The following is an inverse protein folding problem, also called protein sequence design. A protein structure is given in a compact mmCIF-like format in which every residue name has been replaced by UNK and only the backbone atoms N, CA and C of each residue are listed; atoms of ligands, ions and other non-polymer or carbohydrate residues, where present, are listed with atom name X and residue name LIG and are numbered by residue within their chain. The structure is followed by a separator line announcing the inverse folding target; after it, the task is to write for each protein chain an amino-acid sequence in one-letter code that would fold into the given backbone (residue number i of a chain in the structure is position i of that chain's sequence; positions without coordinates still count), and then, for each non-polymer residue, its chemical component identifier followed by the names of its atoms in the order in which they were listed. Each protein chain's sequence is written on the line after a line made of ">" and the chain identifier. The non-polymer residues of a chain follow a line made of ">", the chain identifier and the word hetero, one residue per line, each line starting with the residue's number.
data_IF_541621050739
#
_entry.id   IF_541621050739
#
_cell.length_a   1.000
_cell.length_b   1.000
_cell.length_c   1.000
_cell.angle_alpha   90.00
_cell.angle_beta   90.00
_cell.angle_gamma   90.00
#
_symmetry.space_group_name_H-M   'P 1'
#
loop_
_entity.id
_entity.type
_entity.pdbx_description
1 polymer ?
#
# COMPACT_ATOMS: atom_id res chain seq x y z
N UNK A 1 10.96 -4.33 -4.34
CA UNK A 1 10.62 -5.59 -5.18
C UNK A 1 10.20 -6.42 -4.64
N UNK A 2 8.67 -6.41 -4.76
CA UNK A 2 8.00 -8.02 -4.26
C UNK A 2 8.61 -8.90 -4.46
N UNK A 3 8.41 -9.92 -3.57
CA UNK A 3 9.21 -11.32 -3.80
C UNK A 3 8.58 -11.66 -5.09
N UNK A 4 8.83 -12.13 -5.98
CA UNK A 4 8.67 -12.50 -7.46
C UNK A 4 7.66 -13.23 -7.20
N UNK A 5 6.19 -12.86 -7.24
CA UNK A 5 5.27 -13.69 -7.75
C UNK A 5 5.37 -14.48 -9.09
N UNK A 6 6.88 -15.19 -8.99
CA UNK A 6 7.03 -16.35 -10.04
C UNK A 6 5.80 -17.23 -9.79
N UNK A 7 4.72 -16.98 -9.64
CA UNK A 7 3.80 -18.08 -10.22
C UNK A 7 2.80 -17.77 -11.59
N UNK A 8 3.63 -18.73 -12.15
CA UNK A 8 3.19 -18.72 -13.52
C UNK A 8 2.14 -17.97 -13.98
N UNK A 9 2.16 -16.41 -14.33
CA UNK A 9 1.30 -16.06 -15.55
C UNK A 9 0.66 -17.24 -16.20
N UNK A 10 -0.25 -17.72 -16.09
CA UNK A 10 -1.41 -18.26 -16.63
C UNK A 10 -2.37 -16.97 -17.41
N UNK A 11 -1.70 -16.78 -18.39
CA UNK A 11 -3.15 -15.78 -18.89
C UNK A 11 -3.95 -14.94 -17.83
N UNK A 12 -3.07 -13.96 -17.48
CA UNK A 12 -3.99 -12.85 -16.88
C UNK A 12 -4.34 -12.22 -17.57
N UNK A 13 -5.54 -11.81 -18.02
CA UNK A 13 -6.49 -11.07 -18.67
C UNK A 13 -6.25 -9.48 -18.46
N UNK A 14 -4.92 -8.52 -19.00
CA UNK A 14 -4.76 -7.84 -18.88
C UNK A 14 -5.66 -6.96 -19.36
N UNK A 15 -6.07 -5.84 -18.21
CA UNK A 15 -7.17 -5.03 -19.67
C UNK A 15 -7.15 -3.43 -18.97
N UNK A 16 -7.49 -2.36 -19.22
CA UNK A 16 -6.97 -0.88 -19.40
C UNK A 16 -8.67 -0.99 -18.62
N UNK A 17 -8.32 -0.08 -17.58
CA UNK A 17 -9.00 0.41 -16.67
C UNK A 17 -9.09 1.92 -16.24
N UNK A 18 -10.14 3.12 -16.16
CA UNK A 18 -9.88 4.46 -15.33
C UNK A 18 -9.03 4.13 -13.67
N UNK A 19 -8.48 4.99 -13.15
CA UNK A 19 -7.86 4.62 -11.22
C UNK A 19 -8.78 5.01 -10.95
N UNK A 20 -10.08 6.01 -11.23
CA UNK A 20 -11.61 6.64 -10.58
C UNK A 20 -12.44 5.50 -10.01
N UNK A 21 -12.23 4.10 -11.27
CA UNK A 21 -12.89 2.93 -11.12
C UNK A 21 -12.11 1.79 -10.10
N UNK A 22 -10.85 2.00 -9.93
CA UNK A 22 -10.76 1.08 -9.06
C UNK A 22 -11.20 1.10 -7.58
N UNK A 23 -11.41 -0.56 -6.81
CA UNK A 23 -11.80 -0.30 -5.07
C UNK A 23 -10.25 -0.88 -4.65
N UNK A 24 -10.23 0.21 -3.17
CA UNK A 24 -9.01 0.05 -2.34
C UNK A 24 -9.41 -1.22 -1.73
N UNK A 25 -8.39 -2.32 -1.19
CA UNK A 25 -8.50 -3.20 -0.70
C UNK A 25 -8.30 -3.36 1.28
N UNK A 26 -7.51 -1.76 1.44
CA UNK A 26 -6.69 -0.91 2.12
C UNK A 26 -7.90 0.03 3.14
N UNK A 27 -7.72 0.51 4.54
CA UNK A 27 -8.70 1.63 4.56
C UNK A 27 -7.61 3.05 4.38
N UNK A 28 -6.17 3.03 4.28
CA UNK A 28 -5.51 4.19 4.50
C UNK A 28 -3.93 3.91 3.60
N UNK A 29 -3.39 5.20 3.98
CA UNK A 29 -1.88 5.25 2.92
C UNK A 29 -1.45 6.58 3.55
N UNK A 30 0.40 6.46 3.46
CA UNK A 30 0.79 7.48 3.84
C UNK A 30 0.71 8.28 2.64
N UNK A 31 -0.06 9.73 3.16
CA UNK A 31 -0.17 10.43 2.10
C UNK A 31 1.00 11.71 1.67
N UNK A 32 1.80 11.67 2.31
CA UNK A 32 3.46 11.93 1.91
C UNK A 32 4.09 11.50 0.96
N UNK A 33 3.63 9.91 0.69
CA UNK A 33 4.07 8.95 -0.39
C UNK A 33 3.50 9.15 -1.53
N UNK A 34 2.25 9.68 -1.70
CA UNK A 34 1.12 10.07 -2.24
C UNK A 34 1.91 11.65 -3.29
N UNK A 35 2.25 11.95 -2.36
CA UNK A 35 2.79 13.33 -2.81
C UNK A 35 4.28 13.33 -3.48
N UNK A 36 4.81 12.03 -2.87
CA UNK A 36 6.01 12.02 -3.57
C UNK A 36 6.19 11.23 -4.84
N UNK A 37 5.16 10.46 -5.28
CA UNK A 37 4.68 9.40 -6.65
C UNK A 37 4.46 10.57 -7.01
N UNK A 38 3.56 11.39 -6.96
CA UNK A 38 2.92 12.70 -7.84
C UNK A 38 4.21 13.43 -8.07
N UNK A 39 5.42 13.78 -7.37
CA UNK A 39 6.41 14.75 -8.13
C UNK A 39 7.21 14.02 -8.89
N UNK A 40 7.60 12.90 -8.29
CA UNK A 40 8.28 11.95 -9.49
C UNK A 40 7.82 11.50 -10.77
N UNK A 41 6.06 11.55 -10.84
CA UNK A 41 5.49 11.43 -12.05
C UNK A 41 5.27 13.19 -12.31
N UNK A 42 5.19 14.13 -12.26
CA UNK A 42 5.37 15.18 -12.94
C UNK A 42 6.73 15.59 -13.74
N UNK A 43 7.70 15.17 -12.63
CA UNK A 43 9.26 15.25 -13.33
C UNK A 43 9.54 14.64 -14.81
N UNK A 44 8.67 13.82 -15.10
CA UNK A 44 8.81 13.19 -15.83
C UNK A 44 8.09 13.28 -17.70
N UNK A 45 8.90 13.57 -18.79
CA UNK A 45 8.42 13.65 -20.19
C UNK A 45 7.42 12.61 -20.26
N UNK A 46 6.96 12.91 -21.64
CA UNK A 46 6.09 12.16 -21.71
C UNK A 46 6.36 10.54 -22.14
N UNK A 47 7.76 10.58 -23.07
CA UNK A 47 7.62 9.30 -23.33
C UNK A 47 8.08 8.83 -22.32
N UNK A 48 8.67 8.93 -21.32
CA UNK A 48 8.86 8.43 -19.73
C UNK A 48 7.23 8.48 -19.42
N UNK A 49 6.63 9.09 -19.10
CA UNK A 49 5.41 8.56 -18.85
C UNK A 49 4.66 7.62 -19.43
N UNK A 50 4.37 7.28 -20.54
CA UNK A 50 3.86 6.06 -21.03
C UNK A 50 4.78 4.55 -20.94
N UNK A 51 6.30 4.52 -20.82
CA UNK A 51 6.83 4.02 -20.03
C UNK A 51 6.42 3.17 -18.99
N UNK A 52 6.27 4.17 -18.44
CA UNK A 52 5.98 3.95 -16.85
C UNK A 52 4.72 3.22 -16.51
N UNK A 53 3.29 3.77 -17.19
CA UNK A 53 1.82 3.18 -17.29
C UNK A 53 1.74 1.66 -17.84
N UNK A 54 3.04 1.41 -19.18
CA UNK A 54 3.15 0.26 -19.79
C UNK A 54 3.99 -0.76 -18.52
N UNK A 55 4.71 -0.47 -17.64
CA UNK A 55 5.29 -1.37 -16.79
C UNK A 55 4.71 -1.47 -15.68
N UNK A 56 3.80 -0.01 -15.01
CA UNK A 56 3.17 -0.24 -13.72
C UNK A 56 1.45 -0.66 -13.83
N UNK A 57 1.60 -2.25 -13.34
CA UNK A 57 0.29 -2.91 -13.83
C UNK A 57 -0.15 -3.39 -12.52
N UNK A 58 -1.65 -2.56 -12.25
CA UNK A 58 -2.25 -3.10 -10.81
C UNK A 58 -2.48 -4.43 -10.49
N UNK A 59 -2.23 -5.24 -9.87
CA UNK A 59 -2.56 -6.29 -9.86
C UNK A 59 -4.56 -5.80 -8.97
N UNK A 60 -5.21 -7.14 -9.35
CA UNK A 60 -6.56 -6.44 -8.99
C UNK A 60 -7.42 -8.34 -8.52
N UNK A 61 -8.89 -7.78 -8.76
CA UNK A 61 -9.00 -9.46 -8.08
C UNK A 61 -10.66 -8.63 -8.91
N UNK A 62 -11.29 -9.49 -9.88
CA UNK A 62 -12.61 -8.59 -10.08
C UNK A 62 -13.61 -9.06 -9.28
N UNK A 63 -14.28 -8.49 -8.37
CA UNK A 63 -15.02 -8.72 -7.02
C UNK A 63 -16.45 -8.35 -7.50
N UNK A 64 -17.42 -8.31 -6.73
CA UNK A 64 -18.84 -8.12 -6.54
C UNK A 64 -19.30 -6.72 -7.34
N UNK A 65 -19.90 -6.60 -8.23
CA UNK A 65 -20.80 -6.00 -8.98
C UNK A 65 -19.73 -5.51 -10.19
N UNK A 66 -18.88 -6.50 -10.47
CA UNK A 66 -17.67 -6.57 -11.54
C UNK A 66 -16.58 -5.18 -11.44
N UNK A 67 -16.36 -4.98 -10.18
CA UNK A 67 -15.40 -4.25 -9.45
C UNK A 67 -13.96 -4.74 -9.67
N UNK A 68 -12.99 -3.95 -10.25
CA UNK A 68 -11.69 -4.52 -9.96
C UNK A 68 -11.02 -3.80 -8.40
N UNK A 69 -10.89 -4.73 -7.50
CA UNK A 69 -10.03 -4.33 -6.77
C UNK A 69 -8.93 -4.53 -6.65
N UNK A 70 -8.53 -3.57 -6.41
CA UNK A 70 -6.25 -3.74 -6.16
C UNK A 70 -5.79 -3.87 -5.22
N UNK A 71 -5.00 -4.96 -5.10
CA UNK A 71 -4.06 -6.02 -4.32
C UNK A 71 -3.19 -4.95 -3.63
N UNK A 72 -2.95 -3.71 -4.51
CA UNK A 72 -1.14 -3.13 -4.11
C UNK A 72 -1.39 -1.54 -4.90
N UNK A 73 -0.47 -0.90 -5.42
CA UNK A 73 -0.42 0.33 -5.93
C UNK A 73 -1.39 1.45 -5.58
N UNK A 74 -1.94 1.28 -3.95
CA UNK A 74 -3.00 2.18 -3.71
C UNK A 74 -2.18 4.12 -3.82
N UNK A 75 -0.97 3.87 -3.04
CA UNK A 75 -0.20 5.37 -3.34
C UNK A 75 -0.32 5.46 -4.49
N UNK A 76 0.21 4.69 -5.86
CA UNK A 76 -0.04 5.29 -6.82
C UNK A 76 -0.94 5.45 -7.54
N UNK A 77 -1.68 4.38 -7.39
CA UNK A 77 -3.48 5.26 -7.59
C UNK A 77 -4.11 6.44 -7.47
N UNK A 78 -3.85 6.51 -6.09
CA UNK A 78 -4.05 8.50 -5.95
C UNK A 78 -3.19 9.03 -6.68
N UNK A 79 -1.83 9.40 -6.36
CA UNK A 79 -0.96 9.79 -7.22
C UNK A 79 -1.64 9.69 -8.58
N UNK A 80 -1.78 9.19 -9.08
CA UNK A 80 -2.39 8.85 -11.25
C UNK A 80 -3.42 9.73 -11.21
N UNK A 81 -4.57 9.57 -10.22
CA UNK A 81 -6.06 9.94 -10.35
C UNK A 81 -5.80 11.60 -9.86
N UNK A 82 -4.68 11.95 -9.17
CA UNK A 82 -4.10 13.49 -8.97
C UNK A 82 -3.89 14.14 -9.93
N UNK A 83 -2.98 13.34 -10.98
CA UNK A 83 -2.50 13.67 -11.78
C UNK A 83 -3.51 13.46 -13.27
N UNK A 84 -4.48 13.21 -13.13
CA UNK A 84 -5.23 13.09 -13.85
C UNK A 84 -5.13 12.15 -15.24
N UNK A 85 -4.50 11.16 -15.16
CA UNK A 85 -4.20 9.62 -15.86
C UNK A 85 -5.56 9.16 -16.05
N UNK A 86 -6.37 8.74 -17.07
CA UNK A 86 -7.47 8.00 -17.27
C UNK A 86 -7.69 6.97 -17.61
N UNK A 87 -6.13 6.35 -17.70
CA UNK A 87 -6.11 4.81 -18.21
C UNK A 87 -5.01 3.84 -17.40
N UNK A 88 -5.15 2.94 -17.13
CA UNK A 88 -3.94 2.08 -16.38
C UNK A 88 -4.40 0.17 -16.60
N UNK A 89 -3.31 0.13 -16.72
CA UNK A 89 -3.34 -1.23 -16.66
C UNK A 89 -3.74 -2.05 -15.69
N UNK A 90 -4.66 -3.26 -15.45
CA UNK A 90 -5.01 -4.05 -14.50
C UNK A 90 -4.87 -5.30 -14.78
N UNK A 91 -3.79 -6.27 -14.11
CA UNK A 91 -4.24 -7.44 -14.17
C UNK A 91 -5.25 -8.12 -13.04
N UNK A 92 -6.00 -9.04 -13.64
CA UNK A 92 -6.59 -9.70 -12.87
C UNK A 92 -6.72 -11.02 -12.68
N UNK A 93 -6.52 -11.37 -11.19
CA UNK A 93 -5.36 -12.49 -10.44
C UNK A 93 -6.69 -13.45 -10.30
N UNK A 94 -7.92 -13.25 -10.22
CA UNK A 94 -8.65 -13.86 -10.03
C UNK A 94 -10.39 -13.26 -10.25
N UNK A 95 -11.22 -13.89 -10.17
CA UNK A 95 -12.68 -13.66 -10.56
C UNK A 95 -13.38 -14.52 -9.84
N UNK A 96 -13.49 -13.37 -8.52
CA UNK A 96 -14.52 -13.80 -7.39
C UNK A 96 -15.80 -12.72 -7.32
N UNK A 97 -16.18 -12.64 -8.72
CA UNK A 97 -17.30 -11.87 -9.04
C UNK A 97 -18.89 -12.26 -8.57
N UNK A 98 -19.01 -13.46 -8.90
CA UNK A 98 -19.76 -14.50 -8.12
C UNK A 98 -20.09 -14.35 -7.02
N UNK A 99 -19.29 -14.01 -5.69
CA UNK A 99 -19.34 -14.16 -4.77
C UNK A 99 -20.33 -13.24 -4.16
N UNK A 100 -21.12 -13.43 -3.15
CA UNK A 100 -21.91 -12.65 -1.88
C UNK A 100 -20.74 -11.57 -1.41
N UNK A 101 -20.97 -10.26 -1.22
CA UNK A 101 -19.94 -9.28 -0.66
C UNK A 101 -19.48 -9.80 0.58
N UNK A 102 -20.57 -10.41 1.76
CA UNK A 102 -19.55 -10.18 2.84
C UNK A 102 -18.51 -12.27 2.48
N UNK A 103 -18.81 -13.07 2.05
CA UNK A 103 -18.27 -14.12 0.86
C UNK A 103 -17.09 -13.51 0.92
N UNK A 104 -17.13 -12.74 0.07
CA UNK A 104 -16.05 -12.23 -0.89
C UNK A 104 -15.05 -11.42 -0.32
N UNK A 105 -14.88 -10.49 0.76
CA UNK A 105 -14.54 -10.26 2.06
C UNK A 105 -13.79 -10.98 2.95
N UNK A 106 -14.54 -11.92 3.28
CA UNK A 106 -13.48 -12.97 4.25
C UNK A 106 -12.69 -13.69 3.10
N UNK A 107 -13.52 -14.00 1.61
CA UNK A 107 -12.21 -14.72 0.98
C UNK A 107 -10.74 -13.56 0.39
N UNK A 108 -11.10 -12.31 0.64
CA UNK A 108 -10.10 -11.52 0.73
C UNK A 108 -8.97 -11.45 1.72
N UNK A 109 -9.52 -11.29 2.44
CA UNK A 109 -9.04 -11.43 4.56
C UNK A 109 -7.81 -12.32 4.11
N UNK A 110 -8.47 -13.83 3.91
CA UNK A 110 -8.18 -15.25 3.99
C UNK A 110 -7.17 -15.10 3.33
N UNK A 111 -6.85 -14.74 2.00
CA UNK A 111 -5.51 -14.59 1.44
C UNK A 111 -4.69 -13.33 1.13
N UNK A 112 -4.83 -12.94 2.48
CA UNK A 112 -3.88 -11.54 2.78
C UNK A 112 -4.16 -10.75 1.28
N UNK A 113 -5.59 -10.42 1.13
CA UNK A 113 -5.82 -9.72 0.06
C UNK A 113 -6.63 -8.05 0.28
N UNK A 114 -6.93 -8.32 1.73
CA UNK A 114 -7.68 -7.33 1.85
C UNK A 114 -6.97 -6.79 3.50
N UNK A 115 -6.85 -5.40 3.75
CA UNK A 115 -6.42 -4.90 4.99
C UNK A 115 -7.54 -3.73 5.73
N UNK A 116 -8.56 -4.83 6.49
CA UNK A 116 -9.35 -3.91 7.29
C UNK A 116 -9.01 -3.06 8.10
N UNK A 117 -7.90 -2.38 8.59
CA UNK A 117 -7.59 -1.68 9.69
C UNK A 117 -7.20 -0.14 9.02
N UNK A 118 -7.98 0.78 10.17
CA UNK A 118 -8.17 1.94 9.84
C UNK A 118 -6.62 3.25 9.77
N UNK A 119 -6.69 4.49 9.93
CA UNK A 119 -5.42 4.85 10.05
C UNK A 119 -5.15 4.95 11.59
N UNK A 120 -5.72 4.51 12.60
CA UNK A 120 -5.32 4.17 14.22
C UNK A 120 -4.92 3.03 14.02
N UNK A 121 -4.59 1.75 13.31
CA UNK A 121 -4.54 0.67 13.31
C UNK A 121 -5.51 0.21 13.95
N UNK A 122 -6.64 0.25 13.97
CA UNK A 122 -7.74 -0.11 14.62
C UNK A 122 -8.44 -1.41 13.24
N UNK A 123 -8.48 -2.47 13.84
CA UNK A 123 -9.68 -3.52 12.51
C UNK A 123 -11.15 -2.71 12.95
N UNK A 124 -11.27 -2.83 11.81
CA UNK A 124 -12.76 -1.79 11.52
C UNK A 124 -13.39 -3.28 10.52
N UNK A 125 -15.05 -3.08 10.42
CA UNK A 125 -15.75 -3.49 9.37
C UNK A 125 -15.44 -3.37 8.04
N UNK A 126 -16.02 -4.78 7.44
CA UNK A 126 -15.25 -4.66 6.04
C UNK A 126 -15.94 -3.75 4.90
N UNK A 127 -17.39 -2.91 5.56
CA UNK A 127 -17.83 -2.01 5.01
C UNK A 127 -17.81 -0.74 5.19
N UNK A 128 -16.78 -0.53 6.36
CA UNK A 128 -15.93 0.92 6.17
C UNK A 128 -14.84 0.91 5.44
N UNK A 129 -14.26 -0.32 4.78
CA UNK A 129 -12.95 -0.14 3.53
C UNK A 129 -13.92 0.91 2.47
N UNK A 130 -13.11 1.66 2.20
CA UNK A 130 -13.90 3.00 1.22
C UNK A 130 -14.21 2.35 -0.18
N UNK A 131 -15.02 3.11 -0.39
CA UNK A 131 -15.57 2.76 -1.94
C UNK A 131 -14.28 3.38 -3.34
N UNK A 132 -13.79 4.19 -3.12
CA UNK A 132 -12.44 5.05 -4.08
C UNK A 132 -11.64 5.04 -3.38
N UNK A 133 -10.61 5.17 -4.17
CA UNK A 133 -9.56 5.32 -4.11
C UNK A 133 -8.76 6.81 -3.26
N UNK A 134 -9.75 7.86 -3.49
CA UNK A 134 -9.68 8.94 -3.18
C UNK A 134 -10.51 9.48 -1.79
N UNK A 135 -10.94 8.13 -1.26
CA UNK A 135 -11.52 8.18 0.00
C UNK A 135 -10.66 7.80 1.22
N UNK A 136 -9.34 7.30 0.69
CA UNK A 136 -8.55 6.54 1.55
C UNK A 136 -8.37 7.57 2.54
N UNK A 137 -7.50 7.11 4.02
CA UNK A 137 -7.04 8.14 4.98
C UNK A 137 -5.70 8.10 5.08
N UNK A 138 -5.24 9.20 5.33
CA UNK A 138 -3.49 9.59 5.56
C UNK A 138 -3.31 8.79 7.10
N UNK A 139 -2.14 7.78 7.05
CA UNK A 139 -1.76 7.05 8.27
C UNK A 139 -0.49 8.08 8.16
N UNK A 140 -0.19 9.00 8.88
CA UNK A 140 1.28 9.27 8.84
C UNK A 140 2.37 8.60 9.59
N UNK A 141 1.73 7.32 9.91
CA UNK A 141 2.78 6.41 10.39
C UNK A 141 3.57 5.36 9.35
N UNK A 142 2.23 5.58 8.40
CA UNK A 142 2.29 4.63 7.08
C UNK A 142 3.93 5.07 6.59
N UNK A 143 3.91 6.71 6.45
CA UNK A 143 4.57 7.82 6.04
C UNK A 143 6.65 7.09 6.65
N UNK A 144 5.70 7.59 8.36
CA UNK A 144 7.45 7.55 9.06
C UNK A 144 7.78 6.48 9.15
N UNK A 145 6.50 4.86 8.62
CA UNK A 145 7.72 3.47 8.87
C UNK A 145 8.50 3.76 7.20
N UNK A 146 8.33 4.32 6.25
CA UNK A 146 8.86 4.25 4.98
C UNK A 146 9.90 4.77 4.87
N UNK A 147 10.08 5.80 5.16
CA UNK A 147 10.91 6.95 5.87
C UNK A 147 12.37 6.08 7.00
N UNK A 148 11.93 5.47 7.85
CA UNK A 148 12.54 4.74 9.08
C UNK A 148 13.12 4.06 7.68
N UNK A 149 12.66 2.72 7.36
CA UNK A 149 12.90 2.09 6.46
C UNK A 149 14.00 2.37 4.97
N UNK A 150 13.51 3.90 4.77
CA UNK A 150 14.74 4.36 3.94
C UNK A 150 15.96 4.25 4.21
N UNK A 151 15.76 5.03 6.21
CA UNK A 151 16.88 5.31 6.12
C UNK A 151 17.82 4.22 7.22
N UNK A 152 17.65 3.08 6.36
CA UNK A 152 18.07 1.83 7.66
C UNK A 152 17.89 1.23 8.77
N UNK A 153 16.72 2.06 8.99
CA UNK A 153 15.90 0.85 10.33
C UNK A 153 15.58 -0.48 10.49
N UNK A 154 15.09 -0.67 8.99
CA UNK A 154 14.58 -2.12 8.97
C UNK A 154 14.96 -2.37 6.99
N UNK A 155 15.08 -3.72 7.26
CA UNK A 155 15.17 -4.58 5.61
C UNK A 155 13.99 -4.41 4.93
N UNK A 156 13.77 -4.56 4.02
CA UNK A 156 12.48 -4.68 3.01
C UNK A 156 11.95 -6.54 3.33
N UNK A 157 10.91 -6.26 3.42
CA UNK A 157 10.79 -8.24 3.63
C UNK A 157 9.27 -8.63 2.54
N UNK A 158 9.51 -9.99 1.80
CA UNK A 158 8.33 -10.11 1.55
C UNK A 158 7.12 -10.62 2.26
N UNK A 159 7.03 -10.24 3.35
CA UNK A 159 5.97 -10.80 4.07
C UNK A 159 4.53 -9.44 3.79
N UNK A 160 3.64 -10.25 3.53
CA UNK A 160 2.74 -9.44 3.48
C UNK A 160 2.00 -8.11 4.53
N UNK A 161 1.52 -7.12 4.69
CA UNK A 161 1.53 -6.14 5.43
C UNK A 161 2.20 -5.33 5.84
N UNK A 162 3.80 -5.68 5.90
CA UNK A 162 4.81 -5.72 7.18
C UNK A 162 5.14 -4.34 7.04
N UNK A 163 4.57 -3.21 6.02
CA UNK A 163 4.91 -2.06 6.51
C UNK A 163 3.90 -1.80 7.53
N UNK A 164 2.59 -2.26 7.45
CA UNK A 164 1.72 -1.79 8.38
C UNK A 164 1.93 -2.45 9.64
N UNK A 165 2.41 -3.21 10.04
CA UNK A 165 3.26 -4.09 11.14
C UNK A 165 4.03 -3.04 11.98
N UNK A 166 5.16 -2.41 11.23
CA UNK A 166 6.11 -1.59 11.39
C UNK A 166 5.19 0.00 11.68
N UNK A 167 3.87 0.24 11.19
CA UNK A 167 3.76 1.39 11.39
C UNK A 167 3.02 1.21 12.74
N UNK A 168 2.11 0.46 13.15
CA UNK A 168 1.60 0.21 14.05
C UNK A 168 2.70 0.44 15.41
N UNK A 169 3.87 -0.52 15.28
CA UNK A 169 4.78 -0.62 15.97
C UNK A 169 5.56 0.93 16.68
N UNK A 170 5.68 1.35 15.64
CA UNK A 170 5.94 3.10 15.65
C UNK A 170 5.10 3.66 16.05
N UNK A 171 3.18 3.43 16.12
CA UNK A 171 2.80 4.15 16.49
C UNK A 171 2.39 4.39 18.25
N UNK A 172 2.85 3.03 18.50
CA UNK A 172 2.80 3.02 20.33
C UNK A 172 4.12 3.85 21.15
N UNK A 173 5.12 3.88 19.77
CA UNK A 173 6.55 4.83 20.69
C UNK A 173 6.66 6.18 20.16
N UNK A 174 6.31 6.75 19.43
CA UNK A 174 6.75 8.30 18.49
C UNK A 174 5.13 8.92 18.62
N UNK A 175 4.83 9.87 19.50
CA UNK A 175 3.76 10.60 19.04
C UNK A 175 3.27 11.38 17.73
N UNK A 176 2.08 11.33 17.68
CA UNK A 176 1.07 11.73 16.51
C UNK A 176 2.20 12.82 15.40
N UNK A 177 2.48 14.26 15.85
CA UNK A 177 3.55 15.10 15.67
C UNK A 177 4.61 15.08 15.04
N UNK A 178 5.64 14.18 15.95
CA UNK A 178 6.44 13.57 14.90
C UNK A 178 6.40 13.16 13.63
N UNK A 179 5.07 11.62 13.64
CA UNK A 179 4.63 11.13 12.53
C UNK A 179 4.50 11.57 11.25
N UNK A 180 3.38 13.26 11.28
CA UNK A 180 3.10 13.97 10.92
C UNK A 180 3.53 14.28 9.77
N UNK A 181 5.13 14.87 10.70
CA UNK A 181 5.41 15.78 9.81
C UNK A 181 7.10 14.72 9.20
N UNK A 182 7.14 13.82 9.73
CA UNK A 182 8.50 12.79 9.68
C UNK A 182 9.94 13.33 9.82
N UNK A 183 9.83 14.33 10.74
CA UNK A 183 10.94 14.96 10.79
C UNK A 183 12.30 14.11 11.03
N UNK A 184 13.45 14.87 10.95
CA UNK A 184 14.50 14.10 10.90
C UNK A 184 14.74 13.21 12.43
N UNK A 185 14.44 14.56 13.52
CA UNK A 185 14.52 13.93 14.57
C UNK A 185 13.39 12.32 14.85
N UNK A 186 12.07 12.53 14.58
CA UNK A 186 11.32 11.75 14.75
C UNK A 186 12.18 10.25 13.59
N UNK A 187 12.85 10.32 12.66
CA UNK A 187 12.90 9.53 11.61
C UNK A 187 14.28 8.92 12.36
N UNK A 188 15.05 9.48 12.85
CA UNK A 188 16.50 8.79 13.89
C UNK A 188 15.85 7.98 15.33
N UNK A 189 14.95 8.73 16.07
CA UNK A 189 13.80 7.89 16.95
C UNK A 189 13.42 6.73 16.41
N UNK A 190 12.85 6.60 15.54
CA UNK A 190 12.33 5.42 14.56
C UNK A 190 13.29 4.08 14.30
N UNK A 191 14.17 4.72 13.76
CA UNK A 191 15.65 3.85 13.13
C UNK A 191 16.29 3.50 14.65
N UNK A 192 16.46 4.27 15.64
CA UNK A 192 16.90 3.40 16.84
C UNK A 192 15.97 2.60 17.22
N UNK A 193 14.39 2.87 17.25
CA UNK A 193 13.59 1.89 17.91
C UNK A 193 13.70 0.84 16.94
N UNK A 194 13.36 0.70 16.06
CA UNK A 194 13.69 -0.47 14.57
C UNK A 194 14.59 -1.35 15.14
N UNK A 195 15.51 -1.12 14.95
CA UNK A 195 16.87 -1.54 15.33
C UNK A 195 16.88 -2.26 16.98
N UNK A 196 15.97 -2.37 18.14
CA UNK A 196 16.21 -2.41 19.17
C UNK A 196 15.94 -3.58 19.23
N UNK A 197 15.79 -4.41 20.12
CA UNK A 197 15.06 -5.40 20.52
C UNK A 197 13.72 -5.60 21.16
N UNK A 198 13.17 -4.91 21.51
CA UNK A 198 11.68 -4.58 21.05
C UNK A 198 10.79 -4.82 19.89
N UNK A 199 11.52 -4.44 18.84
CA UNK A 199 11.11 -4.75 17.20
C UNK A 199 11.32 -6.25 16.71
N UNK A 200 12.69 -6.68 17.50
CA UNK A 200 12.86 -8.16 16.68
C UNK A 200 12.01 -9.02 16.39
N UNK A 201 9.94 -9.18 16.67
CA UNK A 201 9.52 -9.81 16.08
C UNK A 201 8.75 -9.17 14.54
N UNK A 202 9.20 -7.88 14.57
CA UNK A 202 8.62 -7.37 12.75
C UNK A 202 9.42 -8.24 11.76
N UNK A 203 8.75 -8.33 10.19
CA UNK A 203 9.55 -8.60 9.28
C UNK A 203 10.77 -7.80 8.89
N UNK A 204 11.94 -8.14 8.27
CA UNK A 204 13.14 -7.22 8.42
C UNK A 204 13.58 -6.78 9.35
N UNK A 205 13.54 -6.90 10.46
CA UNK A 205 14.63 -6.71 11.44
C UNK A 205 15.58 -6.78 11.49
N UNK A 206 16.37 -5.98 11.48
CA UNK A 206 17.90 -6.14 11.40
C UNK A 206 18.60 -6.04 12.47
N UNK A 207 18.38 -6.13 13.29
CA UNK A 207 19.05 -6.19 14.40
C UNK A 207 19.58 -4.97 15.34
N UNK A 208 20.52 -4.89 16.14
CA UNK A 208 21.86 -4.05 16.37
C UNK A 208 22.85 -3.39 15.72
N UNK A 209 22.88 -3.00 15.46
CA UNK A 209 24.31 -2.47 15.16
C UNK A 209 25.46 -2.94 16.18
N UNK A 210 26.19 -3.91 15.68
CA UNK A 210 27.04 -4.34 16.51
C UNK A 210 28.43 -3.37 16.94
#
# INVERSE_FOLDING_TARGET
>A
MWPEFHHHYHHHHLISETPLKLRPTQMSVGMAEVAIKRREWAALGAKQRDRQLQRQVFPAVLGPGRRHYILDHHHLGLALIAEGIEQVWVAVQDDLSWLAPAVFWRTMEFRAWAHPFDARGQRQDFSKIPRLLTQLQDDPYRTLANRVHEAGGYAKSPTLYAEFLWADFLRTRIGIRGARSATPAAVRAGVKLARSQAARYLPGWAGRDS
#
